data_IF_639750647561
#
_entry.id   IF_639750647561
#
_cell.length_a   1.000
_cell.length_b   1.000
_cell.length_c   1.000
_cell.angle_alpha   90.00
_cell.angle_beta   90.00
_cell.angle_gamma   90.00
#
_symmetry.space_group_name_H-M   'P 1'
#
loop_
_entity.id
_entity.type
_entity.pdbx_description
1 polymer ?
#
# COMPACT_ATOMS: atom_id res chain seq x y z
N UNK A 1 -4.41 15.64 6.96
CA UNK A 1 -3.90 14.25 6.20
C UNK A 1 -3.08 13.48 7.61
N UNK A 2 -3.25 14.00 8.90
CA UNK A 2 -1.97 13.38 9.67
C UNK A 2 -2.75 12.05 10.24
N UNK A 3 -4.15 12.28 10.44
CA UNK A 3 -4.97 11.64 11.63
C UNK A 3 -4.90 9.95 11.12
N UNK A 4 -5.07 9.82 9.45
CA UNK A 4 -5.59 8.47 8.77
C UNK A 4 -4.39 7.55 8.57
N UNK A 5 -3.23 8.12 8.80
CA UNK A 5 -1.90 7.46 9.31
C UNK A 5 -2.39 7.45 11.30
N UNK A 6 -1.52 7.04 12.08
CA UNK A 6 -2.11 6.49 13.75
C UNK A 6 -3.58 5.82 13.78
N UNK A 7 -4.78 6.29 12.99
CA UNK A 7 -5.73 5.23 13.13
C UNK A 7 -5.88 3.73 12.61
N UNK A 8 -5.18 3.74 11.31
CA UNK A 8 -4.91 2.55 10.88
C UNK A 8 -3.55 1.62 11.18
N UNK A 9 -3.93 -0.28 11.03
CA UNK A 9 -3.15 -0.74 11.21
C UNK A 9 -1.79 -0.12 10.27
N UNK A 10 -0.30 -1.16 10.89
CA UNK A 10 1.04 -0.46 9.57
C UNK A 10 0.34 -1.10 8.22
N UNK A 11 0.22 -2.06 8.16
CA UNK A 11 -0.14 -2.68 6.45
C UNK A 11 -1.52 -1.94 6.24
N UNK A 12 -2.91 -2.01 7.00
CA UNK A 12 -3.50 -1.16 6.11
C UNK A 12 -3.10 0.68 5.86
N UNK A 13 -2.43 1.12 6.31
CA UNK A 13 -1.89 2.46 5.65
C UNK A 13 -0.95 1.93 4.69
N UNK A 14 0.05 1.33 4.58
CA UNK A 14 0.91 1.29 3.18
C UNK A 14 -0.52 0.72 2.77
N UNK A 15 -0.89 -0.43 2.25
CA UNK A 15 -1.86 -0.69 1.54
C UNK A 15 -3.00 0.62 0.88
N UNK A 16 -3.42 1.60 1.65
CA UNK A 16 -3.77 2.65 1.44
C UNK A 16 -3.05 3.85 0.53
N UNK A 17 -1.64 3.88 1.15
CA UNK A 17 -0.37 4.37 0.37
C UNK A 17 -0.41 3.88 -1.41
N UNK A 18 -0.03 2.63 -1.30
CA UNK A 18 0.43 1.84 -2.91
C UNK A 18 -1.23 2.27 -3.31
N UNK A 19 -2.06 2.20 -3.11
CA UNK A 19 -3.76 2.51 -3.94
C UNK A 19 -3.45 3.67 -4.57
N UNK A 20 -3.46 5.01 -3.49
CA UNK A 20 -3.28 5.78 -3.54
C UNK A 20 -2.57 6.79 -4.69
N UNK A 21 -1.10 5.72 -4.61
CA UNK A 21 0.29 5.93 -6.03
C UNK A 21 -0.36 5.29 -7.10
N UNK A 22 -1.46 4.54 -6.94
CA UNK A 22 -1.92 3.69 -7.99
C UNK A 22 -3.14 4.33 -9.37
N UNK A 23 -4.19 4.46 -8.14
CA UNK A 23 -5.21 5.17 -8.79
C UNK A 23 -5.46 6.55 -9.16
N UNK A 24 -4.18 7.12 -8.92
CA UNK A 24 -3.92 8.98 -9.58
C UNK A 24 -3.89 8.83 -10.89
N UNK A 25 -3.54 9.93 -11.52
CA UNK A 25 -3.80 10.28 -12.92
C UNK A 25 -2.46 9.91 -13.82
N UNK A 26 -1.66 10.25 -12.70
CA UNK A 26 0.08 9.68 -12.96
C UNK A 26 0.47 8.81 -11.79
N UNK A 27 1.07 7.74 -12.14
CA UNK A 27 1.02 6.43 -11.00
C UNK A 27 2.30 7.07 -10.41
N UNK A 28 2.74 7.27 -9.27
CA UNK A 28 3.52 7.69 -8.20
C UNK A 28 4.50 6.88 -7.93
N UNK A 29 5.53 6.33 -8.98
CA UNK A 29 6.19 5.15 -8.80
C UNK A 29 7.18 5.23 -7.56
N UNK A 30 7.49 6.45 -7.10
CA UNK A 30 8.41 6.16 -5.80
C UNK A 30 8.07 6.13 -4.65
N UNK A 31 6.17 6.02 -4.35
CA UNK A 31 5.45 5.10 -3.43
C UNK A 31 5.53 3.80 -3.24
N UNK A 32 5.73 3.08 -4.19
CA UNK A 32 5.42 1.87 -4.79
C UNK A 32 7.04 1.05 -4.27
N UNK A 33 8.49 1.96 -5.05
CA UNK A 33 9.91 1.66 -4.49
C UNK A 33 9.71 1.97 -3.54
N UNK A 34 9.60 2.55 -3.05
CA UNK A 34 9.79 2.58 -1.37
C UNK A 34 9.42 1.98 -0.13
N UNK A 35 7.70 1.49 -0.46
CA UNK A 35 7.15 0.34 -0.26
C UNK A 35 8.08 -0.55 0.00
N UNK A 36 8.29 -1.11 -1.54
CA UNK A 36 9.28 -2.42 -2.16
C UNK A 36 11.01 -2.72 -1.37
N UNK A 37 11.64 -1.15 -0.62
CA UNK A 37 12.55 -1.00 -1.06
C UNK A 37 13.00 -1.43 0.76
N UNK A 38 12.20 -1.29 1.50
CA UNK A 38 12.09 -0.74 3.10
C UNK A 38 11.28 -1.86 3.73
N UNK A 39 10.76 -2.63 2.93
CA UNK A 39 9.78 -3.86 3.98
C UNK A 39 10.40 -4.93 3.34
N UNK A 40 10.58 -5.87 4.43
CA UNK A 40 11.32 -7.43 4.67
C UNK A 40 10.16 -8.21 3.30
N UNK A 41 10.12 -9.27 3.10
CA UNK A 41 8.87 -9.97 1.83
C UNK A 41 8.10 -10.77 3.21
N UNK A 42 8.15 -10.73 4.50
CA UNK A 42 7.03 -11.28 5.01
C UNK A 42 6.33 -9.76 5.09
N UNK A 43 6.78 -8.84 5.71
CA UNK A 43 6.01 -6.95 5.81
C UNK A 43 5.14 -7.13 4.71
N UNK A 44 5.68 -7.06 3.02
CA UNK A 44 5.62 -7.26 1.92
C UNK A 44 3.93 -8.10 1.55
N UNK A 45 4.40 -9.39 2.08
CA UNK A 45 2.99 -10.26 2.40
C UNK A 45 1.84 -9.76 3.02
N UNK A 46 1.75 -9.20 3.87
CA UNK A 46 0.99 -8.65 4.81
C UNK A 46 0.39 -7.28 4.42
N UNK A 47 1.17 -6.23 3.69
CA UNK A 47 0.71 -5.31 2.95
C UNK A 47 -0.10 -5.79 1.60
N UNK A 48 0.10 -6.81 0.84
CA UNK A 48 -0.63 -7.61 -0.13
C UNK A 48 -2.01 -8.23 -0.06
N UNK A 49 -1.99 -8.62 1.58
CA UNK A 49 -2.80 -9.35 2.14
C UNK A 49 -3.70 -7.92 2.67
N UNK A 50 -3.59 -6.84 3.45
CA UNK A 50 -4.29 -5.91 3.37
C UNK A 50 -5.14 -5.16 2.47
N UNK A 51 -3.85 -4.76 1.51
CA UNK A 51 -4.40 -4.51 0.25
C UNK A 51 -5.94 -5.28 -0.48
N UNK A 52 -5.73 -6.47 -0.98
CA UNK A 52 -6.44 -7.39 -1.46
C UNK A 52 -7.71 -7.60 -0.39
N UNK A 53 -7.86 -7.62 0.79
CA UNK A 53 -8.88 -7.28 1.71
C UNK A 53 -9.57 -6.20 1.68
N UNK A 54 -9.10 -4.93 1.70
CA UNK A 54 -9.23 -3.71 1.48
C UNK A 54 -10.25 -3.17 -0.07
N UNK A 55 -9.29 -3.86 -1.20
CA UNK A 55 -9.91 -3.12 -2.51
C UNK A 55 -10.48 -4.29 -3.39
N UNK A 56 -10.53 -5.32 -2.75
CA UNK A 56 -10.81 -7.23 -3.49
C UNK A 56 -10.42 -7.53 -4.72
N UNK A 57 -8.49 -6.92 -4.49
CA UNK A 57 -8.17 -7.24 -6.18
C UNK A 57 -6.14 -7.02 -5.68
N UNK A 58 -5.47 -7.53 -6.46
CA UNK A 58 -3.99 -8.15 -6.21
C UNK A 58 -3.42 -6.28 -6.24
N UNK A 59 -2.75 -5.96 -5.34
CA UNK A 59 -1.85 -4.76 -5.76
C UNK A 59 -0.97 -5.35 -6.81
N UNK A 60 -0.48 -6.30 -7.43
CA UNK A 60 0.00 -7.11 -8.56
C UNK A 60 -0.36 -6.71 -9.92
N UNK A 61 -1.74 -6.75 -9.52
CA UNK A 61 -2.57 -6.54 -10.76
C UNK A 61 -3.37 -5.25 -11.21
N UNK A 62 -2.67 -4.14 -10.38
CA UNK A 62 -3.24 -3.30 -10.33
C UNK A 62 -1.86 -1.92 -10.75
#
# INVERSE_FOLDING_TARGET
>A
RAVSQWILEPYDREAVMANVAIVQKEIDFRVIVEIAASRSSSELLKIKQAYLARYNRSLEED
#
